data_IF_112275563250
#
_entry.id   IF_112275563250
#
_cell.length_a   1.000
_cell.length_b   1.000
_cell.length_c   1.000
_cell.angle_alpha   90.00
_cell.angle_beta   90.00
_cell.angle_gamma   90.00
#
_symmetry.space_group_name_H-M   'P 1'
#
loop_
_entity.id
_entity.type
_entity.pdbx_description
1 polymer ?
#
# COMPACT_ATOMS: atom_id res chain seq x y z
N UNK A 1 61.76 1.34 31.16
CA UNK A 1 60.82 2.64 30.60
C UNK A 1 60.63 2.38 28.87
N UNK A 2 61.52 0.84 28.05
CA UNK A 2 61.23 1.19 27.15
C UNK A 2 60.13 0.37 26.48
N UNK A 3 59.25 -0.33 27.27
CA UNK A 3 57.73 -1.21 26.61
C UNK A 3 56.80 -0.35 27.07
N UNK A 4 56.67 1.09 27.48
CA UNK A 4 55.68 2.09 27.52
C UNK A 4 55.86 3.03 26.73
N UNK A 5 56.94 3.50 26.24
CA UNK A 5 56.96 3.97 25.13
C UNK A 5 56.54 3.11 23.70
N UNK A 6 56.86 2.20 23.43
CA UNK A 6 56.58 1.39 22.07
C UNK A 6 55.37 1.20 22.35
N UNK A 7 54.26 1.12 23.21
CA UNK A 7 53.13 1.05 23.11
C UNK A 7 52.24 2.11 22.71
N UNK A 8 52.66 3.05 23.28
CA UNK A 8 52.23 4.92 22.76
C UNK A 8 52.40 4.83 21.53
N UNK A 9 53.35 4.71 20.73
CA UNK A 9 54.01 4.41 19.20
C UNK A 9 52.80 4.02 18.46
N UNK A 10 53.10 2.43 18.81
CA UNK A 10 51.45 1.55 17.85
C UNK A 10 50.55 2.17 18.64
N UNK A 11 49.85 2.48 19.51
CA UNK A 11 48.43 3.19 19.66
C UNK A 11 48.16 4.27 18.78
N UNK A 12 49.47 4.97 18.39
CA UNK A 12 49.28 6.47 17.55
C UNK A 12 49.53 6.07 15.87
N UNK A 13 50.16 4.91 15.53
CA UNK A 13 50.62 4.33 14.27
C UNK A 13 48.76 3.74 14.18
N UNK A 14 47.91 2.79 14.89
CA UNK A 14 46.81 2.71 14.77
C UNK A 14 45.31 3.37 14.89
N UNK A 15 45.50 4.60 15.34
CA UNK A 15 44.92 5.92 15.22
C UNK A 15 45.07 6.67 13.75
N UNK A 16 46.66 6.63 13.39
CA UNK A 16 46.79 7.61 11.98
C UNK A 16 45.99 6.76 10.83
N UNK A 17 46.22 4.90 10.94
CA UNK A 17 45.93 4.24 9.87
C UNK A 17 44.51 4.66 9.87
N UNK A 18 43.78 4.47 10.70
CA UNK A 18 42.42 4.30 11.06
C UNK A 18 41.66 5.69 10.81
N UNK A 19 42.38 6.41 10.82
CA UNK A 19 41.81 8.21 10.40
C UNK A 19 42.51 8.21 8.68
N UNK A 20 43.25 7.70 8.01
CA UNK A 20 43.75 7.63 6.59
C UNK A 20 43.04 6.87 6.02
N UNK A 21 42.42 5.47 6.65
CA UNK A 21 41.91 4.38 6.17
C UNK A 21 40.18 5.31 5.83
N UNK A 22 39.60 5.87 6.98
CA UNK A 22 38.71 6.52 7.47
C UNK A 22 38.75 8.03 5.89
N UNK A 23 39.90 8.45 5.69
CA UNK A 23 39.71 9.72 5.17
C UNK A 23 39.72 9.16 3.58
N UNK A 24 40.62 7.71 2.83
CA UNK A 24 40.66 7.60 1.73
C UNK A 24 39.07 6.83 1.31
N UNK A 25 38.57 6.05 2.12
CA UNK A 25 37.39 5.92 2.12
C UNK A 25 35.91 6.65 1.97
N UNK A 26 36.56 7.56 2.64
CA UNK A 26 35.82 9.08 3.22
C UNK A 26 35.33 9.95 1.50
N UNK A 27 36.59 10.14 1.15
CA UNK A 27 37.25 10.47 -0.30
C UNK A 27 36.21 9.51 -1.26
N UNK A 28 36.24 8.43 -1.25
CA UNK A 28 36.05 7.62 -2.51
C UNK A 28 34.69 7.54 -2.47
N UNK A 29 33.79 6.86 -1.26
CA UNK A 29 32.38 7.80 -1.13
C UNK A 29 31.99 9.13 -1.23
N UNK A 30 32.74 9.90 -1.09
CA UNK A 30 32.38 11.38 -1.27
C UNK A 30 32.58 11.33 -3.22
N UNK A 31 33.52 10.99 -4.18
CA UNK A 31 33.64 11.16 -5.23
C UNK A 31 32.33 9.88 -5.85
N UNK A 32 32.59 8.86 -5.43
CA UNK A 32 31.38 7.73 -6.07
C UNK A 32 29.97 8.90 -5.87
N UNK A 33 30.00 9.29 -4.56
CA UNK A 33 28.48 10.23 -4.08
C UNK A 33 27.78 11.29 -5.23
N UNK A 34 29.15 12.03 -5.81
CA UNK A 34 29.39 13.11 -6.51
C UNK A 34 28.69 12.37 -8.35
N UNK A 35 29.21 11.18 -8.61
CA UNK A 35 29.32 10.81 -9.97
C UNK A 35 27.32 10.77 -10.01
N UNK A 36 27.09 9.44 -9.01
CA UNK A 36 25.88 9.04 -8.88
C UNK A 36 25.13 10.33 -9.05
N UNK A 37 25.05 11.13 -7.68
CA UNK A 37 24.25 12.46 -8.02
C UNK A 37 24.47 13.16 -9.60
N UNK A 38 25.39 13.42 -10.05
CA UNK A 38 25.38 14.00 -11.46
C UNK A 38 24.60 13.13 -12.72
N UNK A 39 24.66 12.00 -12.42
CA UNK A 39 24.14 11.21 -13.93
C UNK A 39 22.88 10.94 -13.24
N UNK A 40 22.22 10.78 -12.05
CA UNK A 40 20.96 10.82 -11.49
C UNK A 40 19.99 11.71 -11.62
N UNK A 41 20.63 13.02 -11.61
CA UNK A 41 19.94 14.58 -11.91
C UNK A 41 19.96 14.79 -13.36
N UNK A 42 20.89 14.11 -14.15
CA UNK A 42 20.58 14.51 -15.79
C UNK A 42 19.79 13.46 -16.15
N UNK A 43 19.03 12.32 -15.16
CA UNK A 43 17.96 11.45 -16.02
C UNK A 43 16.67 12.12 -15.39
N UNK A 44 16.75 12.22 -14.18
CA UNK A 44 15.68 13.26 -13.47
C UNK A 44 15.04 14.38 -14.45
N UNK A 45 16.01 15.18 -14.54
CA UNK A 45 15.85 16.37 -15.61
C UNK A 45 14.86 16.60 -16.55
N UNK A 46 14.95 14.85 -17.26
CA UNK A 46 14.75 14.61 -18.28
C UNK A 46 12.99 14.62 -18.48
N UNK A 47 12.25 15.10 -19.39
CA UNK A 47 10.73 15.58 -19.52
C UNK A 47 10.16 13.64 -19.41
N UNK A 48 10.57 13.17 -20.42
CA UNK A 48 10.13 12.08 -20.91
C UNK A 48 10.05 11.28 -19.42
N UNK A 49 11.40 11.35 -18.54
CA UNK A 49 11.60 10.65 -17.26
C UNK A 49 10.62 11.11 -16.15
N UNK A 50 10.34 12.17 -16.40
CA UNK A 50 9.17 13.23 -15.57
C UNK A 50 8.21 12.87 -15.34
N UNK A 51 7.66 12.37 -16.66
CA UNK A 51 6.14 11.90 -16.69
C UNK A 51 6.39 10.43 -16.18
N UNK A 52 6.98 10.15 -16.41
CA UNK A 52 7.20 8.26 -16.79
C UNK A 52 7.56 8.05 -15.06
N UNK A 53 7.85 9.23 -14.30
CA UNK A 53 8.84 8.70 -12.83
C UNK A 53 7.26 7.85 -11.89
N UNK A 54 6.37 8.37 -12.27
CA UNK A 54 4.85 7.88 -11.09
C UNK A 54 4.24 6.78 -11.83
N UNK A 55 4.04 6.58 -13.24
CA UNK A 55 2.96 5.89 -14.00
C UNK A 55 3.67 4.50 -13.88
N UNK A 56 5.05 4.26 -14.47
CA UNK A 56 5.60 2.82 -14.40
C UNK A 56 5.79 2.40 -13.80
N UNK A 57 6.54 2.77 -12.18
CA UNK A 57 6.26 1.65 -11.28
C UNK A 57 4.93 1.77 -11.00
N UNK A 58 3.30 2.41 -11.32
CA UNK A 58 2.41 1.80 -10.85
C UNK A 58 1.77 0.86 -11.96
N UNK A 59 2.38 1.01 -13.22
CA UNK A 59 2.00 -0.40 -14.06
C UNK A 59 2.74 -1.50 -13.88
N UNK A 60 4.24 -1.58 -13.26
CA UNK A 60 5.06 -2.48 -13.01
C UNK A 60 4.11 -3.02 -11.67
N UNK A 61 3.63 -2.61 -10.51
CA UNK A 61 3.27 -3.45 -9.34
C UNK A 61 1.65 -4.00 -9.85
N UNK A 62 1.38 -3.08 -10.58
CA UNK A 62 -0.09 -3.68 -11.20
C UNK A 62 0.37 -5.56 -12.14
N UNK A 63 1.36 -4.49 -12.87
CA UNK A 63 1.60 -6.24 -13.38
C UNK A 63 2.05 -7.23 -12.37
N UNK A 64 2.87 -6.93 -11.26
CA UNK A 64 2.97 -8.32 -10.30
C UNK A 64 1.85 -8.50 -9.41
N UNK A 65 0.52 -7.68 -9.39
CA UNK A 65 -0.31 -7.89 -8.60
C UNK A 65 -1.70 -8.71 -9.55
N UNK A 66 -1.65 -8.67 -10.99
CA UNK A 66 -2.44 -8.94 -11.66
C UNK A 66 -3.17 -10.28 -11.54
N UNK A 67 -2.48 -11.50 -11.34
CA UNK A 67 -2.59 -12.60 -11.03
C UNK A 67 -3.04 -13.10 -9.69
N UNK A 68 -3.06 -11.77 -8.57
CA UNK A 68 -3.25 -11.94 -7.41
C UNK A 68 -4.78 -11.45 -6.84
N UNK A 69 -5.52 -11.23 -7.59
CA UNK A 69 -6.66 -10.97 -7.39
C UNK A 69 -7.32 -11.20 -6.10
N UNK A 70 -8.02 -12.80 -6.04
CA UNK A 70 -8.41 -13.30 -5.61
C UNK A 70 -8.10 -13.47 -3.54
N UNK A 71 -6.73 -13.08 -3.93
CA UNK A 71 -6.18 -12.60 -2.40
C UNK A 71 -6.73 -11.08 -2.12
N UNK A 72 -6.78 -10.48 -3.00
CA UNK A 72 -7.53 -8.87 -2.68
C UNK A 72 -8.90 -8.86 -2.03
N UNK A 73 -9.51 -9.76 -3.20
CA UNK A 73 -11.05 -9.68 -2.83
C UNK A 73 -11.73 -10.44 -1.31
N UNK A 74 -10.04 -12.00 -1.16
CA UNK A 74 -10.47 -11.85 0.24
C UNK A 74 -10.15 -10.78 1.43
N UNK A 75 -9.06 -10.27 1.08
CA UNK A 75 -8.82 -8.74 2.06
C UNK A 75 -10.07 -7.94 2.24
N UNK A 76 -11.10 -7.38 1.44
CA UNK A 76 -12.33 -6.79 1.71
C UNK A 76 -13.55 -7.64 2.06
N UNK A 77 -13.87 -8.81 1.76
CA UNK A 77 -14.71 -10.03 2.34
C UNK A 77 -14.44 -9.45 3.75
N UNK A 78 -13.25 -10.46 3.97
CA UNK A 78 -12.79 -10.16 5.57
C UNK A 78 -12.87 -8.53 6.89
N UNK A 79 -12.56 -7.92 5.78
CA UNK A 79 -12.92 -6.50 6.69
C UNK A 79 -13.77 -5.70 6.73
N UNK A 80 -14.51 -5.75 5.58
CA UNK A 80 -15.45 -4.81 5.02
C UNK A 80 -16.81 -5.69 4.19
N UNK A 81 -17.56 -6.66 4.66
CA UNK A 81 -18.14 -7.25 3.85
C UNK A 81 -19.39 -7.33 3.86
N UNK A 82 -19.95 -6.05 4.30
CA UNK A 82 -21.49 -5.21 3.92
C UNK A 82 -20.95 -4.07 3.06
N UNK A 83 -19.66 -3.86 2.56
CA UNK A 83 -19.57 -2.03 1.80
C UNK A 83 -19.59 -2.38 0.59
N UNK A 84 -20.56 -1.30 0.44
CA UNK A 84 -21.85 -1.12 -0.56
C UNK A 84 -22.19 0.25 -0.39
N UNK A 85 -20.95 1.05 -0.93
CA UNK A 85 -21.68 3.04 -0.89
C UNK A 85 -21.03 3.50 -2.66
N UNK A 86 -21.83 3.85 -3.33
CA UNK A 86 -21.68 4.25 -4.40
C UNK A 86 -21.14 5.65 -4.42
N UNK A 87 -20.91 6.69 -3.23
CA UNK A 87 -20.04 8.30 -3.19
C UNK A 87 -18.86 8.20 -4.30
N UNK A 88 -18.51 6.83 -4.66
CA UNK A 88 -17.41 7.05 -5.49
C UNK A 88 -18.03 7.27 -6.82
N UNK A 89 -18.90 7.24 -7.24
CA UNK A 89 -19.46 7.22 -8.74
C UNK A 89 -19.24 9.05 -8.53
N UNK A 90 -19.53 9.70 -7.56
CA UNK A 90 -19.48 11.30 -8.32
C UNK A 90 -17.93 11.73 -7.41
N UNK A 91 -17.19 11.11 -6.54
CA UNK A 91 -15.89 11.39 -5.66
C UNK A 91 -14.97 11.36 -6.66
N UNK A 92 -15.12 10.82 -7.97
CA UNK A 92 -13.88 10.29 -8.77
C UNK A 92 -13.86 12.05 -9.70
N UNK A 93 -14.60 12.82 -9.52
CA UNK A 93 -14.70 14.48 -10.46
C UNK A 93 -14.67 15.39 -9.54
N UNK A 94 -14.14 15.16 -8.26
CA UNK A 94 -14.42 16.05 -7.05
C UNK A 94 -13.00 16.95 -7.08
N UNK A 95 -11.85 16.35 -7.40
CA UNK A 95 -10.54 17.05 -7.65
C UNK A 95 -10.88 18.39 -9.12
N UNK A 96 -11.56 17.83 -9.99
CA UNK A 96 -11.80 18.69 -11.43
C UNK A 96 -12.83 19.55 -10.85
N UNK A 97 -13.68 19.23 -10.69
CA UNK A 97 -14.61 19.94 -9.99
C UNK A 97 -14.12 21.09 -8.75
N UNK A 98 -13.14 21.08 -8.32
CA UNK A 98 -12.69 21.76 -7.50
C UNK A 98 -11.53 22.89 -8.08
N UNK A 99 -11.13 22.37 -9.36
CA UNK A 99 -10.30 22.96 -9.93
C UNK A 99 -10.92 24.34 -10.80
N UNK A 100 -12.01 24.06 -11.95
CA UNK A 100 -12.91 24.58 -12.31
C UNK A 100 -13.99 25.40 -10.93
N UNK A 101 -14.52 25.05 -10.23
CA UNK A 101 -14.98 26.11 -9.02
C UNK A 101 -13.84 26.86 -8.67
N UNK A 102 -12.12 26.62 -8.26
CA UNK A 102 -11.80 27.69 -7.75
C UNK A 102 -11.09 28.92 -8.59
N UNK A 103 -10.94 28.41 -10.58
CA UNK A 103 -10.54 29.47 -11.17
C UNK A 103 -12.28 29.64 -11.26
N UNK A 104 -13.60 29.63 -10.84
CA UNK A 104 -14.05 30.42 -11.34
C UNK A 104 -14.41 31.13 -10.23
N UNK A 105 -14.10 31.07 -9.07
CA UNK A 105 -14.20 31.73 -8.20
C UNK A 105 -13.13 33.00 -7.97
N UNK A 106 -12.21 32.78 -9.06
CA UNK A 106 -10.87 33.85 -9.24
C UNK A 106 -9.75 33.49 -8.29
N UNK A 107 -9.72 32.18 -8.57
CA UNK A 107 -8.56 31.77 -8.17
C UNK A 107 -7.33 31.49 -9.14
N UNK A 108 -6.77 32.45 -9.20
CA UNK A 108 -5.41 32.42 -10.62
C UNK A 108 -4.96 30.41 -10.39
N UNK A 109 -4.80 30.06 -11.83
CA UNK A 109 -4.39 29.06 -12.01
C UNK A 109 -3.04 28.68 -12.54
N UNK A 110 -1.89 28.18 -13.11
CA UNK A 110 -1.00 27.96 -13.66
C UNK A 110 -1.51 28.31 -15.34
N UNK A 111 -2.57 28.01 -15.59
CA UNK A 111 -3.16 28.10 -17.40
C UNK A 111 -4.08 29.02 -17.64
N UNK A 112 -3.94 29.95 -18.55
CA UNK A 112 -5.40 30.66 -19.00
C UNK A 112 -6.40 29.61 -19.61
N UNK A 113 -8.04 29.89 -19.76
CA UNK A 113 -8.74 29.62 -19.95
C UNK A 113 -9.28 28.35 -21.27
N UNK A 114 -8.35 28.93 -22.22
CA UNK A 114 -8.30 28.20 -23.14
C UNK A 114 -7.40 26.81 -23.18
N UNK A 115 -6.40 27.41 -22.17
CA UNK A 115 -5.01 26.29 -22.12
C UNK A 115 -5.41 25.40 -21.38
N UNK A 116 -6.06 25.83 -20.10
CA UNK A 116 -6.55 24.38 -19.22
C UNK A 116 -7.60 23.74 -20.10
N UNK A 117 -8.39 23.71 -20.71
CA UNK A 117 -9.38 23.30 -21.07
C UNK A 117 -9.05 22.85 -22.35
N UNK A 118 -8.40 22.76 -23.36
CA UNK A 118 -7.63 22.18 -24.18
C UNK A 118 -6.45 20.91 -23.08
N UNK A 119 -5.72 21.09 -22.49
CA UNK A 119 -5.03 20.63 -21.98
C UNK A 119 -6.00 19.24 -20.96
N UNK A 120 -6.97 19.47 -20.48
CA UNK A 120 -8.04 18.66 -19.93
C UNK A 120 -8.37 17.69 -20.82
N UNK A 121 -9.25 18.14 -22.45
CA UNK A 121 -9.66 17.61 -23.68
C UNK A 121 -8.54 16.50 -23.64
N UNK A 122 -7.66 16.67 -24.03
CA UNK A 122 -6.41 16.06 -24.50
C UNK A 122 -5.90 15.27 -23.08
N UNK A 123 -5.95 15.22 -22.29
CA UNK A 123 -6.04 14.38 -20.81
C UNK A 123 -7.40 13.39 -20.73
N UNK A 124 -8.30 13.84 -20.95
CA UNK A 124 -9.31 13.00 -20.96
C UNK A 124 -9.64 12.10 -22.01
N UNK A 125 -9.37 12.79 -23.50
CA UNK A 125 -9.17 11.83 -24.45
C UNK A 125 -8.50 10.57 -24.58
N UNK A 126 -7.07 11.13 -23.92
CA UNK A 126 -6.42 9.79 -24.13
C UNK A 126 -6.26 8.82 -22.88
N UNK A 127 -7.01 9.11 -21.77
CA UNK A 127 -7.50 8.69 -20.17
C UNK A 127 -8.79 7.38 -21.10
N UNK A 128 -9.85 8.28 -22.05
CA UNK A 128 -10.56 7.73 -22.29
C UNK A 128 -10.66 6.46 -23.17
N UNK A 129 -9.43 6.82 -24.22
CA UNK A 129 -9.42 5.88 -24.97
C UNK A 129 -8.46 4.82 -24.73
N UNK A 130 -7.75 5.25 -23.87
CA UNK A 130 -6.86 4.13 -23.21
C UNK A 130 -7.55 3.01 -22.54
N UNK A 131 -8.34 3.77 -21.20
CA UNK A 131 -9.64 2.51 -20.54
C UNK A 131 -10.08 1.86 -21.34
N UNK A 132 -11.29 2.67 -22.24
CA UNK A 132 -12.05 1.60 -22.90
C UNK A 132 -11.13 0.69 -24.01
N UNK A 133 -10.28 0.94 -24.79
CA UNK A 133 -9.64 0.21 -25.57
C UNK A 133 -9.29 -1.23 -24.83
N UNK A 134 -8.68 -1.07 -23.48
CA UNK A 134 -8.03 -2.11 -22.81
C UNK A 134 -9.83 -3.00 -21.96
N UNK A 135 -10.40 -2.05 -21.70
CA UNK A 135 -11.54 -3.07 -21.48
C UNK A 135 -12.43 -4.11 -22.29
N UNK A 136 -12.65 -3.03 -23.32
CA UNK A 136 -13.13 -4.13 -24.47
C UNK A 136 -12.19 -5.09 -25.21
N UNK A 137 -11.05 -4.59 -24.77
CA UNK A 137 -9.95 -6.32 -25.20
C UNK A 137 -10.08 -7.33 -24.04
N UNK A 138 -9.24 -6.73 -22.79
CA UNK A 138 -8.70 -7.62 -21.71
C UNK A 138 -9.91 -8.35 -21.24
N UNK A 139 -11.24 -7.36 -21.04
CA UNK A 139 -12.16 -8.39 -20.40
C UNK A 139 -12.53 -9.26 -19.48
N UNK A 140 -11.62 -8.81 -18.34
CA UNK A 140 -11.30 -9.28 -17.42
C UNK A 140 -12.84 -9.05 -16.45
N UNK A 141 -12.85 -9.96 -15.83
CA UNK A 141 -14.33 -10.01 -14.63
C UNK A 141 -14.04 -9.53 -13.31
N UNK A 142 -15.01 -9.30 -13.15
CA UNK A 142 -14.83 -8.19 -11.89
C UNK A 142 -14.97 -8.64 -10.46
N UNK A 143 -14.42 -8.56 -9.38
CA UNK A 143 -14.41 -9.40 -8.13
C UNK A 143 -15.63 -9.84 -7.53
N UNK A 144 -16.84 -9.11 -8.04
CA UNK A 144 -18.04 -9.56 -7.62
C UNK A 144 -18.97 -10.28 -8.63
N UNK A 145 -17.87 -10.95 -9.28
CA UNK A 145 -19.01 -11.25 -11.06
C UNK A 145 -19.73 -10.72 -11.46
N UNK A 146 -19.86 -9.31 -11.64
CA UNK A 146 -20.92 -8.43 -12.41
C UNK A 146 -20.65 -8.26 -13.84
N UNK A 147 -19.64 -8.09 -13.76
CA UNK A 147 -19.29 -7.91 -15.14
C UNK A 147 -17.67 -8.20 -15.59
N UNK A 148 -17.39 -8.37 -17.64
CA UNK A 148 -16.43 -8.75 -17.85
C UNK A 148 -15.58 -7.30 -18.17
N UNK A 149 -15.61 -6.48 -17.41
CA UNK A 149 -14.76 -5.02 -17.84
C UNK A 149 -14.06 -4.66 -16.65
N UNK A 150 -13.31 -4.80 -15.76
CA UNK A 150 -12.87 -4.80 -14.62
C UNK A 150 -11.48 -4.62 -14.74
N UNK A 151 -11.01 -4.61 -15.74
CA UNK A 151 -9.71 -3.99 -15.93
C UNK A 151 -9.56 -3.12 -17.21
N UNK A 152 -8.66 -1.59 -16.63
CA UNK A 152 -8.68 -1.18 -15.81
C UNK A 152 -9.03 -0.12 -15.15
N UNK A 153 -9.05 0.20 -13.79
CA UNK A 153 -10.30 0.65 -13.39
C UNK A 153 -10.09 2.17 -14.28
N UNK A 154 -11.79 2.69 -14.35
CA UNK A 154 -12.01 3.71 -14.80
C UNK A 154 -12.14 4.76 -14.21
N UNK A 155 -13.11 4.75 -12.97
CA UNK A 155 -13.21 5.57 -12.14
C UNK A 155 -11.65 5.77 -11.16
N UNK A 156 -10.79 4.84 -11.12
CA UNK A 156 -9.71 5.74 -10.47
C UNK A 156 -8.81 6.37 -11.79
N UNK A 157 -8.81 5.73 -13.12
CA UNK A 157 -8.15 6.49 -14.04
C UNK A 157 -8.94 7.69 -14.18
N UNK A 158 -10.24 8.64 -14.12
CA UNK A 158 -10.68 9.56 -14.23
C UNK A 158 -10.27 10.08 -12.58
N UNK A 159 -10.15 9.60 -11.61
CA UNK A 159 -9.63 10.46 -10.22
C UNK A 159 -8.25 11.09 -10.21
N UNK A 160 -7.24 10.03 -10.91
CA UNK A 160 -6.19 10.40 -10.76
C UNK A 160 -5.71 11.10 -11.94
N UNK A 161 -6.61 11.72 -12.78
CA UNK A 161 -6.08 12.46 -13.98
C UNK A 161 -6.76 14.20 -13.37
N UNK A 162 -7.71 13.77 -12.65
CA UNK A 162 -8.77 15.38 -12.10
C UNK A 162 -7.50 15.63 -10.90
N UNK A 163 -6.98 14.65 -10.25
CA UNK A 163 -5.77 15.21 -8.87
C UNK A 163 -4.53 15.70 -9.65
N UNK A 164 -4.20 14.84 -10.84
CA UNK A 164 -2.92 15.19 -11.50
C UNK A 164 -3.09 16.83 -12.48
N UNK A 165 -4.24 16.99 -12.61
CA UNK A 165 -4.63 18.63 -12.92
C UNK A 165 -4.44 19.24 -11.85
N UNK A 166 -5.16 18.99 -10.93
CA UNK A 166 -5.07 19.84 -9.72
C UNK A 166 -3.80 20.34 -9.32
N UNK A 167 -2.84 19.19 -9.29
CA UNK A 167 -1.26 19.40 -9.03
C UNK A 167 -0.87 19.82 -10.21
N UNK A 168 -0.77 19.81 -11.40
CA UNK A 168 -0.33 21.09 -12.19
C UNK A 168 -0.76 22.78 -12.10
N UNK A 169 -2.11 22.85 -12.18
CA UNK A 169 -3.13 23.88 -12.33
C UNK A 169 -2.65 24.82 -10.68
N UNK A 170 -2.22 23.89 -9.64
CA UNK A 170 -2.42 24.96 -8.39
C UNK A 170 -1.32 24.26 -7.44
N UNK A 171 -0.90 22.73 -7.48
CA UNK A 171 0.03 22.35 -6.78
C UNK A 171 1.10 22.67 -7.24
N UNK A 172 2.15 22.50 -7.83
CA UNK A 172 2.83 22.77 -8.51
C UNK A 172 3.22 24.91 -8.22
N UNK A 173 1.95 25.45 -8.35
CA UNK A 173 1.60 27.12 -8.58
C UNK A 173 1.76 27.51 -7.24
N UNK A 174 1.30 27.10 -6.85
CA UNK A 174 0.37 27.79 -5.18
C UNK A 174 0.77 27.23 -3.72
N UNK A 175 0.40 25.84 -3.66
CA UNK A 175 0.65 25.32 -2.53
C UNK A 175 0.89 23.98 -2.85
N UNK A 176 1.48 22.74 -2.17
CA UNK A 176 1.75 21.26 -2.13
C UNK A 176 0.48 21.07 -1.98
N UNK A 177 -0.45 21.38 -0.42
CA UNK A 177 -1.85 21.54 -0.05
C UNK A 177 -2.89 20.45 -1.23
N UNK A 178 -3.03 21.69 -2.32
CA UNK A 178 -4.02 21.32 -3.63
C UNK A 178 -3.54 19.82 -4.10
N UNK A 179 -2.30 19.41 -4.27
CA UNK A 179 -1.96 18.09 -4.37
C UNK A 179 -2.27 17.09 -3.41
N UNK A 180 -1.60 17.51 -2.59
CA UNK A 180 -2.26 16.25 -0.82
C UNK A 180 -3.81 16.21 -1.47
N UNK A 181 -4.66 16.57 -1.17
CA UNK A 181 -6.13 17.29 -1.78
C UNK A 181 -6.71 16.39 -2.62
N UNK A 182 -6.10 16.79 -4.00
CA UNK A 182 -6.66 15.84 -4.81
C UNK A 182 -6.45 14.37 -5.07
N UNK A 183 -5.22 13.87 -4.65
CA UNK A 183 -4.61 12.68 -4.56
C UNK A 183 -5.07 11.56 -3.76
N UNK A 184 -5.78 12.54 -2.38
CA UNK A 184 -6.57 11.92 -1.09
C UNK A 184 -7.51 11.55 -1.70
N UNK A 185 -8.28 12.49 -2.64
CA UNK A 185 -9.92 11.96 -3.03
C UNK A 185 -9.49 11.04 -3.97
N UNK A 186 -8.64 11.00 -5.07
CA UNK A 186 -8.42 10.07 -5.74
C UNK A 186 -7.95 8.91 -5.47
N UNK A 187 -7.47 8.77 -4.00
CA UNK A 187 -7.10 7.75 -3.44
C UNK A 187 -7.62 7.12 -2.76
N UNK A 188 -8.95 8.04 -2.12
CA UNK A 188 -10.18 7.66 -1.28
C UNK A 188 -11.11 6.74 -2.38
N UNK A 189 -11.28 7.43 -3.90
CA UNK A 189 -12.10 6.75 -4.79
C UNK A 189 -11.46 5.68 -5.28
N UNK A 190 -9.85 5.80 -5.11
CA UNK A 190 -8.99 3.52 -5.51
C UNK A 190 -9.90 3.26 -4.84
N UNK A 191 -9.26 3.11 -3.42
CA UNK A 191 -9.79 2.54 -2.63
C UNK A 191 -11.09 1.94 -2.17
N UNK A 192 -12.05 3.33 -2.82
CA UNK A 192 -13.34 2.54 -2.07
C UNK A 192 -14.35 1.58 -3.36
N UNK A 193 -13.75 1.36 -4.91
CA UNK A 193 -13.84 0.83 -5.57
C UNK A 193 -13.17 -0.66 -5.63
N UNK A 194 -11.98 -0.73 -5.06
CA UNK A 194 -11.50 -2.16 -3.82
C UNK A 194 -12.42 -2.49 -2.62
N UNK A 195 -12.94 -1.72 -1.91
CA UNK A 195 -14.11 -2.49 -1.26
C UNK A 195 -15.29 -2.46 -1.73
N UNK A 196 -15.88 -1.79 -3.05
CA UNK A 196 -17.19 -2.49 -3.27
C UNK A 196 -16.74 -3.77 -4.49
N UNK A 197 -15.29 -3.60 -4.44
CA UNK A 197 -15.31 -5.48 -5.08
C UNK A 197 -15.87 -4.88 -6.32
N UNK A 198 -15.48 -3.72 -7.01
CA UNK A 198 -15.76 -3.04 -8.51
C UNK A 198 -14.48 -3.48 -9.30
N UNK A 199 -13.18 -3.93 -8.98
CA UNK A 199 -12.11 -3.76 -9.34
C UNK A 199 -10.65 -4.40 -8.43
N UNK A 200 -10.24 -5.52 -8.59
CA UNK A 200 -8.88 -5.50 -8.46
C UNK A 200 -7.91 -4.74 -7.87
N UNK A 201 -6.76 -5.20 -6.91
CA UNK A 201 -5.90 -4.11 -7.24
C UNK A 201 -5.41 -3.70 -8.41
N UNK A 202 -4.81 -4.38 -8.93
CA UNK A 202 -3.95 -4.10 -10.26
C UNK A 202 -4.64 -3.34 -11.22
N UNK A 203 -5.87 -3.46 -11.76
CA UNK A 203 -7.00 -2.74 -11.99
C UNK A 203 -7.14 -1.33 -11.78
N UNK A 204 -7.00 -1.10 -10.35
CA UNK A 204 -6.72 0.39 -9.69
C UNK A 204 -5.68 0.72 -9.74
N UNK A 205 -4.42 0.22 -9.66
CA UNK A 205 -2.85 0.45 -9.81
C UNK A 205 -2.92 0.93 -11.31
N UNK A 206 -2.97 0.10 -12.09
CA UNK A 206 -3.37 0.40 -13.85
C UNK A 206 -3.58 1.80 -13.76
N UNK A 207 -5.63 1.82 -13.36
CA UNK A 207 -5.93 2.78 -13.49
C UNK A 207 -5.30 4.54 -13.14
N UNK A 208 -4.92 4.42 -12.12
CA UNK A 208 -4.17 5.15 -11.27
C UNK A 208 -2.88 5.50 -12.51
N UNK A 209 -2.05 4.95 -13.06
CA UNK A 209 -1.46 5.49 -13.35
C UNK A 209 -1.54 5.70 -15.29
N UNK A 210 -2.97 5.39 -16.02
CA UNK A 210 -3.05 5.50 -16.75
C UNK A 210 -3.84 6.90 -16.40
N UNK A 211 -4.49 7.81 -15.50
CA UNK A 211 -5.05 8.69 -15.34
C UNK A 211 -3.99 9.85 -15.16
N UNK A 212 -2.72 9.39 -14.22
CA UNK A 212 -1.53 10.91 -13.92
C UNK A 212 -0.75 10.72 -15.55
N UNK A 213 -0.89 9.71 -16.17
CA UNK A 213 0.03 9.78 -17.99
C UNK A 213 -0.72 10.75 -18.57
N UNK A 214 -1.92 10.01 -18.73
CA UNK A 214 -2.99 10.46 -19.74
C UNK A 214 -2.96 12.26 -19.41
N UNK A 215 -3.14 12.72 -18.23
CA UNK A 215 -2.90 14.32 -17.41
C UNK A 215 -1.69 14.84 -17.76
N UNK A 216 -0.82 14.31 -17.86
CA UNK A 216 1.03 14.55 -18.23
C UNK A 216 0.93 14.70 -20.03
N UNK A 217 0.43 13.91 -20.85
CA UNK A 217 0.02 14.13 -21.93
C UNK A 217 -0.50 15.02 -22.48
N UNK A 218 -1.89 15.12 -21.82
CA UNK A 218 -2.63 16.71 -21.87
C UNK A 218 -1.96 17.89 -21.92
N UNK A 219 -1.07 17.88 -20.75
CA UNK A 219 -0.67 19.04 -20.72
C UNK A 219 1.04 18.97 -21.26
N UNK A 220 1.44 18.44 -21.61
CA UNK A 220 2.85 18.02 -22.93
C UNK A 220 2.33 18.58 -23.75
N UNK A 221 1.12 18.08 -24.61
CA UNK A 221 0.23 18.64 -25.95
C UNK A 221 0.11 19.83 -26.11
N UNK A 222 -0.82 20.52 -24.85
CA UNK A 222 -1.10 21.60 -24.58
C UNK A 222 -0.38 22.70 -24.64
N UNK A 223 0.82 22.40 -24.01
CA UNK A 223 2.47 23.24 -23.96
C UNK A 223 3.12 23.36 -25.61
N UNK A 224 2.82 22.10 -25.82
CA UNK A 224 3.69 22.03 -27.22
C UNK A 224 2.76 23.21 -28.47
N UNK A 225 0.84 23.57 -28.27
CA UNK A 225 0.01 23.95 -28.89
C UNK A 225 0.64 25.68 -28.62
N UNK A 226 0.17 25.46 -27.30
CA UNK A 226 0.12 27.33 -26.72
C UNK A 226 1.76 28.00 -26.43
N UNK A 227 2.74 27.12 -26.47
CA UNK A 227 4.35 27.32 -25.87
C UNK A 227 3.63 28.33 -24.58
N UNK A 228 4.44 29.51 -24.18
CA UNK A 228 4.33 30.52 -23.48
C UNK A 228 2.83 31.48 -23.40
N UNK A 229 1.90 30.91 -24.29
CA UNK A 229 1.18 31.77 -24.44
C UNK A 229 -0.14 31.42 -23.33
N UNK A 230 -0.78 32.47 -22.80
CA UNK A 230 -1.82 31.90 -21.47
C UNK A 230 -1.06 30.77 -20.58
N UNK A 231 0.06 30.54 -20.06
CA UNK A 231 0.63 30.53 -18.73
C UNK A 231 0.52 32.04 -18.38
N UNK A 232 -0.59 31.73 -16.77
CA UNK A 232 -0.13 32.57 -16.00
C UNK A 232 0.61 32.83 -14.94
N UNK A 233 0.39 31.53 -14.14
CA UNK A 233 1.72 31.22 -12.87
C UNK A 233 2.99 30.25 -13.45
N UNK A 234 3.79 30.63 -13.38
CA UNK A 234 5.19 29.53 -13.51
C UNK A 234 4.96 28.50 -12.43
N UNK A 235 5.46 27.13 -13.13
CA UNK A 235 5.94 26.30 -12.21
C UNK A 235 6.67 26.81 -11.24
N UNK A 236 6.65 26.67 -10.10
CA UNK A 236 7.13 26.75 -8.66
C UNK A 236 8.26 25.33 -8.97
N UNK A 237 9.35 25.16 -9.78
CA UNK A 237 10.59 24.20 -9.98
C UNK A 237 11.37 24.31 -8.64
N UNK A 238 10.64 23.57 -7.02
CA UNK A 238 11.27 23.17 -6.18
C UNK A 238 11.66 22.08 -6.55
N UNK A 239 12.89 21.48 -7.87
CA UNK A 239 12.65 20.39 -7.87
C UNK A 239 13.84 19.61 -6.91
N UNK A 240 14.81 19.93 -6.14
CA UNK A 240 15.59 19.47 -4.97
C UNK A 240 14.98 19.58 -3.74
N UNK A 241 14.42 18.50 -3.44
CA UNK A 241 14.80 18.34 -1.62
C UNK A 241 14.98 19.46 -0.72
N UNK A 242 15.08 20.40 0.29
CA UNK A 242 16.04 21.38 0.58
C UNK A 242 16.84 20.58 1.38
N UNK A 243 17.88 20.87 1.00
CA UNK A 243 19.30 20.25 1.81
C UNK A 243 18.93 20.80 3.42
N UNK A 244 19.25 19.72 4.08
CA UNK A 244 19.07 19.66 5.87
C UNK A 244 17.71 19.89 5.83
N UNK A 245 16.40 19.70 5.18
CA UNK A 245 15.16 19.73 5.39
C UNK A 245 14.18 18.73 6.44
N UNK A 246 13.59 18.66 6.86
CA UNK A 246 12.64 17.66 7.66
C UNK A 246 11.84 16.87 6.57
N UNK A 247 11.95 15.43 6.76
CA UNK A 247 10.95 14.75 5.44
C UNK A 247 10.29 14.69 5.93
N UNK A 248 8.94 15.35 6.43
CA UNK A 248 7.95 14.78 7.13
C UNK A 248 7.05 14.37 5.45
N UNK A 249 6.19 13.37 6.14
CA UNK A 249 5.19 12.76 5.30
C UNK A 249 3.97 12.54 5.34
N UNK A 250 3.19 12.07 4.35
CA UNK A 250 1.76 11.29 4.42
C UNK A 250 1.92 10.15 3.07
N UNK A 251 1.74 8.91 3.40
CA UNK A 251 1.64 7.75 2.67
C UNK A 251 0.73 6.70 2.99
N UNK A 252 0.33 6.43 1.36
CA UNK A 252 -0.12 5.56 1.10
C UNK A 252 0.43 3.88 0.51
N UNK A 253 0.46 2.75 1.29
CA UNK A 253 1.55 1.57 0.96
C UNK A 253 0.74 0.73 0.85
N UNK A 254 0.93 -0.04 -0.18
CA UNK A 254 0.73 -1.65 -0.44
C UNK A 254 2.22 -2.15 -0.24
N UNK A 255 1.78 -3.62 0.53
CA UNK A 255 2.49 -4.79 0.06
C UNK A 255 2.38 -6.18 0.52
N UNK A 256 2.77 -7.05 0.02
CA UNK A 256 2.55 -8.56 0.55
C UNK A 256 3.84 -8.98 1.69
N UNK A 257 2.98 -9.59 2.66
CA UNK A 257 3.25 -9.69 4.11
C UNK A 257 3.55 -12.09 3.91
N UNK A 258 4.73 -12.02 4.09
CA UNK A 258 5.33 -13.21 3.90
C UNK A 258 4.84 -13.77 5.43
N UNK A 259 3.89 -15.03 5.76
CA UNK A 259 3.23 -15.00 7.36
C UNK A 259 4.57 -16.36 8.04
N UNK A 260 5.49 -16.18 8.14
CA UNK A 260 5.95 -17.20 8.71
C UNK A 260 5.18 -17.77 10.28
N UNK A 261 4.85 -18.47 10.72
CA UNK A 261 3.77 -19.62 11.45
C UNK A 261 2.89 -20.77 11.18
N UNK A 262 2.63 -21.45 11.64
CA UNK A 262 1.26 -22.07 11.83
C UNK A 262 0.87 -22.12 12.76
N UNK A 263 -0.63 -21.65 13.18
CA UNK A 263 -1.51 -21.75 14.37
C UNK A 263 -1.78 -22.99 14.37
N UNK A 264 -1.52 -23.67 15.60
CA UNK A 264 -2.24 -25.07 15.82
C UNK A 264 -3.28 -24.61 16.95
N UNK A 265 -4.46 -25.10 16.64
CA UNK A 265 -5.53 -25.45 17.19
C UNK A 265 -6.19 -26.47 17.72
N UNK A 266 -5.93 -26.86 18.94
CA UNK A 266 -5.79 -27.98 19.46
C UNK A 266 -4.62 -29.22 19.23
N UNK A 267 -4.83 -30.18 19.30
CA UNK A 267 -3.94 -31.31 18.83
C UNK A 267 -3.57 -31.86 17.49
N UNK A 268 -5.16 -31.37 16.51
CA UNK A 268 -5.68 -31.81 15.45
C UNK A 268 -5.50 -31.00 14.14
N UNK A 269 -5.51 -29.77 14.23
CA UNK A 269 -5.68 -28.49 13.91
C UNK A 269 -4.34 -27.44 13.12
N UNK A 270 -3.97 -28.06 11.51
CA UNK A 270 -3.01 -27.06 11.46
C UNK A 270 -3.42 -25.71 10.67
N UNK A 271 -3.53 -24.36 10.54
CA UNK A 271 -3.87 -23.59 9.71
C UNK A 271 -2.47 -22.84 9.49
N UNK A 272 -2.19 -22.91 8.08
CA UNK A 272 -1.36 -22.52 7.55
C UNK A 272 -1.17 -21.18 6.77
N UNK A 273 -0.76 -19.97 6.38
CA UNK A 273 -0.97 -19.17 5.83
C UNK A 273 0.00 -18.91 4.81
N UNK A 274 -0.33 -18.45 3.60
CA UNK A 274 0.56 -18.80 1.68
C UNK A 274 0.98 -17.39 2.40
N UNK A 275 1.34 -16.38 2.99
CA UNK A 275 1.17 -14.75 2.96
C UNK A 275 -0.09 -14.13 3.17
N UNK A 276 -0.04 -12.87 3.22
CA UNK A 276 -1.08 -11.93 3.28
C UNK A 276 -0.97 -10.77 2.65
N UNK A 277 -1.73 -10.05 2.55
CA UNK A 277 -2.05 -8.52 1.64
C UNK A 277 -2.03 -7.73 1.97
N UNK A 278 -1.16 -6.84 2.24
CA UNK A 278 -1.02 -5.55 3.62
C UNK A 278 -1.46 -4.46 2.31
N UNK A 279 -2.46 -3.11 3.20
CA UNK A 279 -2.21 -1.95 2.58
C UNK A 279 -2.19 -1.28 4.33
N UNK A 280 -2.23 -0.30 4.04
CA UNK A 280 -1.84 0.45 4.91
C UNK A 280 -1.31 2.58 4.51
N UNK A 281 -1.80 3.27 5.57
CA UNK A 281 -1.63 4.43 5.51
C UNK A 281 -0.69 5.19 6.54
N UNK A 282 0.43 5.75 6.35
CA UNK A 282 0.96 6.04 6.96
C UNK A 282 1.67 7.52 7.24
N UNK A 283 1.54 7.95 8.47
CA UNK A 283 2.23 9.52 8.59
C UNK A 283 3.26 9.92 9.59
N UNK A 284 4.22 10.73 9.41
CA UNK A 284 5.33 10.89 10.28
C UNK A 284 5.73 12.60 10.42
N UNK A 285 6.04 13.08 11.13
CA UNK A 285 6.69 14.38 11.18
C UNK A 285 8.09 14.18 12.17
N UNK A 286 8.65 15.43 10.97
CA UNK A 286 10.16 14.56 11.18
C UNK A 286 10.55 16.50 12.11
N UNK A 287 11.29 16.40 13.08
CA UNK A 287 11.40 17.63 14.12
C UNK A 287 12.99 18.09 13.01
N UNK A 288 13.75 17.15 13.17
CA UNK A 288 15.00 17.70 12.24
C UNK A 288 15.21 16.61 10.45
N UNK A 289 16.06 16.42 9.98
CA UNK A 289 16.27 15.77 9.00
C UNK A 289 16.64 13.84 9.11
N UNK A 290 16.74 14.11 10.56
CA UNK A 290 16.96 12.64 11.27
C UNK A 290 15.84 12.30 11.89
N UNK A 291 15.51 12.46 12.47
CA UNK A 291 14.31 12.19 13.69
C UNK A 291 13.28 12.62 13.21
N UNK A 292 11.94 11.90 13.19
CA UNK A 292 10.58 11.86 13.65
C UNK A 292 9.60 11.27 14.21
N UNK A 293 8.50 11.34 14.80
CA UNK A 293 7.74 10.94 15.33
C UNK A 293 6.29 10.14 14.10
N UNK A 294 6.29 9.45 14.22
CA UNK A 294 4.69 8.81 13.30
C UNK A 294 3.60 8.19 13.81
N UNK A 295 2.98 7.63 12.72
CA UNK A 295 1.78 6.16 13.21
C UNK A 295 1.49 5.83 11.25
N UNK A 296 0.96 4.73 12.11
CA UNK A 296 0.33 3.23 10.63
C UNK A 296 -0.49 2.82 10.91
N UNK A 297 -1.68 2.79 10.00
CA UNK A 297 -2.86 2.06 10.15
C UNK A 297 -2.73 0.96 9.03
N UNK A 298 -2.63 0.06 9.07
CA UNK A 298 -2.28 -1.61 8.20
C UNK A 298 -3.75 -2.25 8.84
N UNK A 299 -4.07 -2.55 7.30
CA UNK A 299 -5.41 -3.47 6.73
C UNK A 299 -4.64 -4.92 6.50
N UNK A 300 -4.40 -6.05 7.00
CA UNK A 300 -4.06 -7.27 6.04
C UNK A 300 -5.10 -8.04 6.40
N UNK A 301 -5.14 -8.92 5.19
CA UNK A 301 -5.45 -10.07 5.21
C UNK A 301 -4.60 -11.41 4.31
N UNK A 302 -5.31 -12.40 5.48
CA UNK A 302 -4.16 -13.82 4.93
C UNK A 302 -5.45 -14.48 4.57
N UNK A 303 -5.27 -15.18 3.17
CA UNK A 303 -6.08 -17.01 3.17
C UNK A 303 -5.82 -18.19 4.12
N UNK A 304 -6.90 -18.65 4.30
CA UNK A 304 -6.27 -19.70 5.17
C UNK A 304 -6.02 -21.26 5.01
N UNK A 305 -4.95 -21.95 4.79
CA UNK A 305 -4.69 -23.19 3.87
C UNK A 305 -4.87 -24.37 5.39
N UNK A 306 -6.56 -25.30 5.33
CA UNK A 306 -6.00 -26.50 6.18
C UNK A 306 -5.09 -27.27 5.73
N UNK A 307 -4.15 -28.12 6.61
CA UNK A 307 -3.99 -29.18 6.69
C UNK A 307 -4.42 -30.48 7.14
N UNK A 308 -5.59 -31.14 6.41
CA UNK A 308 -6.37 -32.27 6.60
C UNK A 308 -5.82 -33.32 7.33
N UNK A 309 -4.70 -33.17 6.79
CA UNK A 309 -3.88 -34.66 7.42
C UNK A 309 -3.51 -35.43 8.85
N UNK A 310 -4.15 -34.49 9.63
CA UNK A 310 -3.86 -33.92 11.05
C UNK A 310 -5.24 -34.18 12.03
N UNK A 311 -6.24 -34.03 10.91
CA UNK A 311 -7.73 -34.52 11.39
C UNK A 311 -7.63 -35.82 11.98
N UNK A 312 -7.76 -36.33 12.90
CA UNK A 312 -8.02 -37.97 13.34
C UNK A 312 -9.16 -37.92 14.42
N UNK A 313 -10.30 -36.46 14.36
CA UNK A 313 -11.42 -36.75 14.96
C UNK A 313 -12.43 -37.45 14.54
N UNK A 314 -13.28 -38.10 15.64
CA UNK A 314 -14.07 -38.76 15.04
C UNK A 314 -15.49 -37.65 14.79
N UNK A 315 -16.22 -37.64 13.30
CA UNK A 315 -17.27 -36.77 13.57
C UNK A 315 -18.51 -36.17 14.51
N UNK A 316 -18.45 -35.54 14.51
CA UNK A 316 -19.47 -34.77 15.43
C UNK A 316 -20.89 -36.02 15.92
N UNK A 317 -20.72 -36.32 14.52
CA UNK A 317 -22.14 -37.59 15.06
C UNK A 317 -21.94 -38.58 14.18
N UNK A 318 -22.12 -39.89 14.49
CA UNK A 318 -22.17 -41.22 13.97
C UNK A 318 -22.80 -41.30 12.83
N UNK A 319 -23.85 -39.99 12.41
CA UNK A 319 -24.46 -40.00 11.22
C UNK A 319 -24.03 -39.18 10.12
N UNK A 320 -23.02 -38.56 10.37
CA UNK A 320 -22.00 -37.81 9.01
C UNK A 320 -20.71 -38.22 9.15
N UNK A 321 -20.31 -37.65 7.35
CA UNK A 321 -19.37 -37.61 7.29
C UNK A 321 -18.93 -36.62 6.93
N UNK A 322 -17.70 -36.15 7.41
CA UNK A 322 -16.97 -34.34 7.03
C UNK A 322 -16.21 -34.26 5.18
N UNK A 323 -17.11 -34.09 4.50
CA UNK A 323 -16.47 -33.74 3.06
C UNK A 323 -15.31 -32.59 2.49
N UNK A 324 -15.67 -31.76 3.28
CA UNK A 324 -14.89 -30.54 3.19
C UNK A 324 -14.76 -29.61 4.67
N UNK A 325 -13.74 -28.66 4.76
CA UNK A 325 -13.28 -27.88 5.86
C UNK A 325 -12.63 -26.83 4.99
N UNK A 326 -13.11 -25.85 5.38
CA UNK A 326 -12.53 -24.27 4.64
C UNK A 326 -12.60 -23.36 5.79
N UNK A 327 -11.98 -22.41 5.80
CA UNK A 327 -12.24 -21.34 6.75
C UNK A 327 -12.49 -20.10 5.96
N UNK A 328 -12.80 -18.74 5.93
CA UNK A 328 -12.89 -17.53 5.52
C UNK A 328 -11.44 -17.71 5.88
N UNK A 329 -11.12 -16.01 4.95
CA UNK A 329 -9.84 -15.10 4.89
C UNK A 329 -9.65 -14.77 6.88
N UNK A 330 -8.55 -14.89 7.04
CA UNK A 330 -8.12 -13.90 8.66
C UNK A 330 -8.08 -12.93 8.39
N UNK A 331 -8.40 -11.86 8.98
CA UNK A 331 -7.77 -10.51 9.24
C UNK A 331 -7.51 -9.67 9.86
N UNK A 332 -6.77 -8.76 10.00
CA UNK A 332 -5.57 -7.90 11.05
C UNK A 332 -5.46 -6.83 10.83
N UNK A 333 -6.09 -5.96 12.18
CA UNK A 333 -6.24 -4.55 11.78
C UNK A 333 -5.05 -3.91 12.63
N UNK A 334 -4.38 -3.15 12.29
CA UNK A 334 -2.97 -2.72 13.13
C UNK A 334 -2.91 -0.99 13.31
N UNK A 335 -2.72 -0.52 14.40
CA UNK A 335 -2.59 0.59 14.99
C UNK A 335 -1.31 0.62 15.17
N UNK A 336 -0.37 1.57 14.76
CA UNK A 336 1.27 1.69 14.90
C UNK A 336 1.55 2.79 15.43
N UNK A 337 2.26 3.25 16.09
CA UNK A 337 3.02 4.04 16.44
C UNK A 337 4.43 4.30 17.24
N UNK A 338 5.30 5.33 16.45
CA UNK A 338 6.79 5.57 17.16
C UNK A 338 7.68 6.08 16.18
N UNK A 339 8.70 6.13 16.67
CA UNK A 339 9.87 6.98 15.94
C UNK A 339 10.19 6.67 14.54
N UNK A 340 10.89 7.68 13.42
CA UNK A 340 11.08 7.56 12.58
C UNK A 340 12.57 8.05 12.72
N UNK A 341 13.29 6.92 11.53
CA UNK A 341 14.90 8.12 11.30
C UNK A 341 14.92 8.06 9.74
N UNK A 342 15.47 9.17 9.49
CA UNK A 342 15.94 9.12 7.93
C UNK A 342 17.22 9.69 7.43
N UNK A 343 18.12 8.99 6.81
CA UNK A 343 19.57 9.01 6.08
C UNK A 343 19.26 9.74 4.84
N UNK A 344 20.13 11.15 4.86
CA UNK A 344 19.76 11.71 3.63
C UNK A 344 21.25 11.09 2.96
N UNK A 345 21.15 10.07 2.17
CA UNK A 345 22.34 9.78 1.52
C UNK A 345 22.63 10.54 -0.12
N UNK A 346 21.57 10.32 -0.63
CA UNK A 346 21.97 11.72 -1.70
C UNK A 346 20.86 12.78 -1.83
N UNK A 347 21.32 14.01 -2.68
CA UNK A 347 20.23 14.75 -2.62
C UNK A 347 18.51 14.61 -2.87
N UNK A 348 18.36 13.84 -3.49
CA UNK A 348 16.85 12.92 -4.06
C UNK A 348 16.54 11.24 -3.40
N UNK A 349 18.01 10.81 -2.59
CA UNK A 349 17.39 9.73 -1.82
C UNK A 349 17.50 9.50 -0.65
N UNK A 350 16.79 8.97 0.38
CA UNK A 350 16.56 8.85 1.80
C UNK A 350 16.65 7.31 2.24
N UNK A 351 17.31 7.09 2.92
CA UNK A 351 17.30 5.60 3.41
C UNK A 351 16.65 5.71 5.24
N UNK A 352 15.61 5.03 5.41
CA UNK A 352 14.86 5.20 6.37
C UNK A 352 14.72 4.41 7.52
N UNK A 353 14.73 3.82 8.49
CA UNK A 353 14.45 3.03 9.19
C UNK A 353 13.30 3.43 10.42
N UNK A 354 12.39 2.87 11.10
CA UNK A 354 11.28 2.88 12.37
C UNK A 354 11.51 1.75 13.06
N UNK A 355 10.87 2.27 14.36
CA UNK A 355 10.19 1.72 15.59
C UNK A 355 9.01 1.76 15.90
N UNK A 356 8.00 0.84 15.70
CA UNK A 356 6.66 1.18 16.40
C UNK A 356 6.56 0.46 17.01
N UNK A 357 5.25 0.58 18.26
CA UNK A 357 4.14 -0.16 18.52
C UNK A 357 2.92 0.15 18.95
N UNK A 358 1.83 -0.81 19.06
CA UNK A 358 0.57 -0.83 19.44
C UNK A 358 -0.29 -2.07 18.96
N UNK A 359 -1.23 -1.27 18.44
CA UNK A 359 -2.16 -2.93 19.14
C UNK A 359 -2.61 -3.30 17.73
N UNK A 360 -2.87 -4.40 17.61
CA UNK A 360 -3.70 -5.69 16.50
C UNK A 360 -4.86 -6.07 16.82
N UNK A 361 -5.67 -5.94 16.28
CA UNK A 361 -6.81 -6.31 16.46
C UNK A 361 -7.01 -7.56 15.62
N UNK A 362 -7.30 -9.02 15.84
CA UNK A 362 -7.73 -9.72 14.99
C UNK A 362 -9.15 -9.99 14.75
N UNK A 363 -9.74 -9.67 13.35
CA UNK A 363 -10.92 -9.56 13.03
C UNK A 363 -11.70 -11.17 13.22
N UNK A 364 -12.91 -11.41 13.56
CA UNK A 364 -13.66 -12.77 13.80
C UNK A 364 -14.07 -13.47 12.33
N UNK A 365 -13.01 -14.50 12.92
CA UNK A 365 -13.32 -15.97 11.94
C UNK A 365 -13.83 -16.86 12.32
N UNK A 366 -14.66 -17.73 11.55
CA UNK A 366 -15.17 -18.98 11.74
C UNK A 366 -14.63 -19.90 10.52
N UNK A 367 -14.29 -20.85 11.15
CA UNK A 367 -13.95 -22.57 10.45
C UNK A 367 -15.04 -23.30 10.48
N UNK A 368 -15.35 -22.84 9.20
CA UNK A 368 -16.63 -24.08 8.47
C UNK A 368 -16.51 -25.45 7.81
N UNK A 369 -17.50 -26.03 8.40
CA UNK A 369 -17.17 -27.49 7.53
C UNK A 369 -18.18 -27.98 6.67
N UNK A 370 -18.49 -28.81 5.58
CA UNK A 370 -19.58 -29.28 5.03
C UNK A 370 -19.68 -30.76 5.33
N UNK A 371 -20.90 -31.10 5.43
CA UNK A 371 -21.19 -32.97 5.94
C UNK A 371 -21.81 -33.18 5.27
N UNK A 372 -21.99 -34.48 5.10
CA UNK A 372 -22.66 -35.24 4.05
C UNK A 372 -23.11 -36.49 5.11
N UNK A 373 -24.48 -37.24 5.20
CA UNK A 373 -25.13 -38.19 5.59
C UNK A 373 -24.97 -39.71 5.50
N UNK A 374 -24.17 -40.32 5.96
CA UNK A 374 -23.80 -41.90 6.06
C UNK A 374 -25.02 -42.34 5.15
N UNK A 375 -25.90 -42.23 5.21
CA UNK A 375 -27.11 -43.30 4.96
C UNK A 375 -27.85 -42.73 4.12
N UNK A 376 -28.95 -42.94 3.13
CA UNK A 376 -29.95 -42.52 1.96
C UNK A 376 -31.16 -41.50 2.98
N UNK A 377 -30.94 -40.06 2.61
CA UNK A 377 -30.69 -39.81 1.02
C UNK A 377 -29.16 -39.31 0.74
N UNK A 378 -28.31 -39.45 1.78
CA UNK A 378 -26.58 -38.88 1.44
C UNK A 378 -27.07 -36.89 1.63
N UNK A 379 -27.82 -36.57 2.01
CA UNK A 379 -28.21 -35.05 2.08
C UNK A 379 -26.77 -34.65 3.07
N UNK A 380 -26.58 -33.38 1.86
CA UNK A 380 -25.28 -32.66 2.54
C UNK A 380 -25.64 -31.57 3.18
N UNK A 381 -25.02 -30.68 4.49
CA UNK A 381 -25.56 -29.69 5.53
C UNK A 381 -24.01 -29.33 5.03
N UNK A 382 -24.12 -28.08 4.41
CA UNK A 382 -23.03 -26.97 4.05
C UNK A 382 -22.73 -26.15 5.00
N UNK A 383 -21.92 -25.36 5.43
CA UNK A 383 -21.30 -24.55 6.03
C UNK A 383 -21.86 -24.22 7.44
N UNK A 384 -21.27 -25.44 8.13
CA UNK A 384 -21.63 -25.98 9.63
C UNK A 384 -20.47 -24.94 10.16
N UNK A 385 -20.35 -24.00 10.97
CA UNK A 385 -19.39 -23.00 11.57
C UNK A 385 -19.03 -24.26 12.89
N UNK A 386 -17.90 -25.13 12.20
CA UNK A 386 -17.06 -26.07 13.35
C UNK A 386 -16.51 -25.56 14.53
N UNK A 387 -15.62 -24.96 14.16
CA UNK A 387 -14.97 -23.06 15.19
C UNK A 387 -15.59 -22.16 14.89
N UNK A 388 -16.07 -21.12 16.01
CA UNK A 388 -16.08 -19.87 15.88
C UNK A 388 -15.12 -18.82 16.81
N UNK A 389 -13.72 -18.50 15.62
CA UNK A 389 -13.05 -17.84 16.37
C UNK A 389 -13.33 -16.33 16.65
N UNK A 390 -13.33 -16.09 17.93
CA UNK A 390 -13.62 -14.42 18.22
C UNK A 390 -12.57 -13.45 18.40
N UNK A 391 -13.15 -12.37 18.11
CA UNK A 391 -11.74 -10.84 17.62
C UNK A 391 -11.30 -10.86 18.58
N UNK A 392 -10.09 -10.47 18.51
CA UNK A 392 -9.30 -9.85 19.59
C UNK A 392 -8.04 -8.45 19.97
N UNK A 393 -8.00 -8.21 20.47
CA UNK A 393 -6.48 -7.38 20.54
C UNK A 393 -5.57 -7.92 21.40
N UNK A 394 -4.43 -7.02 20.89
CA UNK A 394 -3.30 -7.51 20.74
C UNK A 394 -2.10 -6.95 20.40
N UNK A 395 -0.94 -7.10 21.42
CA UNK A 395 0.43 -6.04 21.22
C UNK A 395 0.94 -6.18 19.97
N UNK A 396 1.58 -5.56 19.17
CA UNK A 396 2.50 -5.58 18.23
C UNK A 396 3.78 -4.83 18.25
N UNK A 397 4.72 -5.06 18.09
CA UNK A 397 6.05 -4.29 17.93
C UNK A 397 6.22 -4.41 16.35
N UNK A 398 7.04 -3.46 15.70
CA UNK A 398 6.78 -3.24 13.97
C UNK A 398 8.37 -2.32 14.36
N UNK A 399 9.43 -2.96 13.33
CA UNK A 399 10.22 -2.48 12.69
C UNK A 399 10.59 -2.60 11.08
N UNK A 400 11.23 -1.51 10.56
CA UNK A 400 11.68 -1.72 9.24
C UNK A 400 12.85 -0.68 8.83
N UNK A 401 13.26 -0.90 7.51
CA UNK A 401 13.95 -0.28 6.70
C UNK A 401 13.07 0.35 5.32
N UNK A 402 13.52 1.37 5.03
CA UNK A 402 13.16 1.86 3.70
C UNK A 402 13.79 2.71 2.59
N UNK A 403 13.80 2.72 1.54
CA UNK A 403 14.71 3.89 0.65
C UNK A 403 13.42 4.54 -0.36
N UNK A 404 13.79 5.80 0.29
CA UNK A 404 12.64 6.89 -0.63
C UNK A 404 13.56 7.78 -1.56
N UNK A 405 13.29 7.19 -2.98
CA UNK A 405 13.55 8.15 -4.13
C UNK A 405 12.64 9.36 -4.12
N UNK A 406 12.87 10.75 -4.08
CA UNK A 406 12.03 11.77 -4.02
C UNK A 406 12.40 12.19 -5.55
N UNK A 407 11.06 12.22 -6.07
CA UNK A 407 10.60 12.86 -7.22
C UNK A 407 10.75 14.02 -7.08
N UNK A 408 10.00 14.88 -6.44
CA UNK A 408 9.96 16.31 -6.61
C UNK A 408 10.60 16.54 -5.10
N UNK A 409 10.39 17.86 -4.73
CA UNK A 409 9.88 18.31 -3.47
C UNK A 409 8.75 17.77 -2.80
N UNK A 410 7.74 17.66 -3.38
CA UNK A 410 6.35 16.92 -2.36
C UNK A 410 6.16 15.77 -2.74
N UNK A 411 7.07 14.90 -3.06
CA UNK A 411 6.57 13.78 -4.02
C UNK A 411 7.95 12.64 -4.23
N UNK A 412 7.97 11.65 -3.04
CA UNK A 412 8.46 10.71 -2.95
C UNK A 412 7.96 9.32 -3.70
N UNK A 413 8.67 8.23 -3.83
CA UNK A 413 8.18 6.81 -3.83
C UNK A 413 9.07 5.85 -2.76
N UNK A 414 8.84 5.14 -2.12
CA UNK A 414 9.49 4.42 -0.87
C UNK A 414 9.21 3.10 -1.22
N UNK A 415 10.19 2.07 -1.34
CA UNK A 415 10.54 0.84 -1.06
C UNK A 415 10.79 0.62 0.10
N UNK A 416 9.51 -0.64 0.98
CA UNK A 416 10.23 -0.85 2.06
C UNK A 416 10.12 -1.88 2.57
N UNK A 417 10.88 -2.58 3.73
CA UNK A 417 10.41 -4.42 4.43
C UNK A 417 10.18 -3.34 5.57
N UNK A 418 9.29 -4.46 6.04
CA UNK A 418 8.63 -4.09 7.75
C UNK A 418 8.77 -5.95 7.89
N UNK A 419 9.17 -5.64 9.23
CA UNK A 419 9.32 -6.75 10.57
C UNK A 419 8.00 -6.57 11.53
N UNK A 420 7.02 -7.21 11.31
CA UNK A 420 5.68 -7.44 12.55
C UNK A 420 5.97 -8.56 13.49
N UNK A 421 6.00 -7.93 15.06
CA UNK A 421 5.98 -9.10 15.87
C UNK A 421 5.00 -9.01 16.93
N UNK A 422 3.91 -10.05 16.26
CA UNK A 422 2.58 -9.89 17.57
C UNK A 422 2.58 -11.27 18.77
N UNK A 423 2.26 -10.85 19.66
CA UNK A 423 1.42 -12.06 20.74
C UNK A 423 0.00 -12.53 20.65
N UNK A 424 -0.26 -13.31 19.22
CA UNK A 424 -1.93 -13.54 19.05
C UNK A 424 -2.51 -14.19 20.11
N UNK A 425 -3.26 -13.90 20.84
CA UNK A 425 -4.19 -14.52 21.65
C UNK A 425 -5.74 -14.36 20.84
N UNK A 426 -6.05 -15.77 20.36
CA UNK A 426 -6.84 -15.92 19.14
C UNK A 426 -8.19 -16.81 20.49
N UNK A 427 -9.00 -16.43 20.78
CA UNK A 427 -9.72 -16.77 21.78
C UNK A 427 -11.25 -17.83 20.74
N UNK A 428 -11.49 -19.03 20.63
CA UNK A 428 -12.32 -19.88 20.16
C UNK A 428 -13.08 -20.10 20.83
N UNK A 429 -14.37 -21.16 20.15
CA UNK A 429 -15.35 -22.16 20.21
C UNK A 429 -15.19 -22.92 19.49
N UNK A 430 -15.79 -24.32 20.02
CA UNK A 430 -15.44 -25.76 19.18
C UNK A 430 -16.66 -26.43 19.30
N UNK A 431 -17.12 -26.39 18.21
CA UNK A 431 -18.70 -27.22 18.16
C UNK A 431 -18.93 -28.18 18.58
N UNK A 432 -19.86 -28.59 19.98
CA UNK A 432 -19.90 -30.16 20.76
C UNK A 432 -21.20 -30.52 20.24
N UNK A 433 -22.17 -30.27 19.61
CA UNK A 433 -23.29 -31.07 19.02
C UNK A 433 -24.39 -30.38 18.09
N UNK A 434 -24.79 -31.35 17.19
CA UNK A 434 -25.78 -30.92 16.18
C UNK A 434 -27.17 -31.68 16.68
N UNK A 435 -27.78 -30.98 17.44
CA UNK A 435 -29.29 -32.02 17.83
C UNK A 435 -30.24 -30.38 16.84
N UNK A 436 -30.45 -31.22 16.13
CA UNK A 436 -32.17 -31.31 15.27
C UNK A 436 -32.75 -29.71 15.33
N UNK A 437 -31.86 -28.46 15.74
CA UNK A 437 -32.14 -27.41 14.40
C UNK A 437 -31.20 -26.32 14.93
N UNK A 438 -30.11 -25.98 15.78
CA UNK A 438 -29.12 -25.23 16.70
C UNK A 438 -27.96 -26.20 16.77
N UNK A 439 -27.31 -25.04 16.46
CA UNK A 439 -25.60 -26.19 16.89
C UNK A 439 -25.31 -25.53 18.05
N UNK A 440 -24.58 -26.28 19.35
CA UNK A 440 -23.85 -25.99 20.37
C UNK A 440 -22.45 -25.50 20.28
N UNK A 441 -22.06 -24.99 21.09
CA UNK A 441 -20.60 -24.88 21.24
C UNK A 441 -20.16 -24.75 22.69
N UNK A 442 -18.78 -25.17 22.65
CA UNK A 442 -18.39 -25.45 24.26
C UNK A 442 -17.73 -23.82 24.35
N UNK A 443 -17.46 -24.07 25.72
CA UNK A 443 -16.62 -22.87 26.35
C UNK A 443 -15.64 -22.21 25.66
N UNK A 444 -15.46 -21.02 25.77
CA UNK A 444 -14.27 -20.10 24.63
C UNK A 444 -13.49 -20.48 25.54
N UNK A 445 -12.43 -21.29 24.11
CA UNK A 445 -10.66 -21.61 24.75
C UNK A 445 -10.03 -20.28 24.24
N UNK A 446 -8.84 -20.35 24.80
CA UNK A 446 -7.71 -19.05 24.36
C UNK A 446 -6.56 -19.81 23.67
N UNK A 447 -6.20 -19.83 22.45
CA UNK A 447 -5.39 -20.01 22.11
C UNK A 447 -3.94 -18.58 21.71
N UNK A 448 -2.69 -19.09 22.16
CA UNK A 448 -1.77 -18.12 22.56
C UNK A 448 -0.51 -18.44 21.33
N UNK A 449 -0.37 -17.55 20.32
CA UNK A 449 0.89 -17.77 19.46
C UNK A 449 1.46 -16.97 19.37
N UNK A 450 2.85 -16.45 19.10
CA UNK A 450 4.18 -15.85 18.66
C UNK A 450 3.84 -15.93 16.50
N UNK A 451 3.17 -14.56 16.80
CA UNK A 451 3.25 -14.69 15.26
C UNK A 451 4.15 -13.46 14.66
N UNK A 452 4.90 -13.57 13.31
CA UNK A 452 5.58 -13.01 13.27
C UNK A 452 5.46 -12.84 11.54
N UNK A 453 5.83 -11.60 10.81
CA UNK A 453 5.60 -11.68 9.21
C UNK A 453 6.90 -10.59 8.70
N UNK A 454 6.97 -10.21 7.57
CA UNK A 454 7.99 -9.95 6.58
C UNK A 454 6.68 -9.41 5.62
N UNK A 455 6.85 -8.00 5.67
CA UNK A 455 6.22 -7.12 4.79
C UNK A 455 6.46 -6.55 3.90
N UNK A 456 6.85 -6.56 2.45
CA UNK A 456 7.47 -6.23 1.82
C UNK A 456 6.29 -5.42 0.67
N UNK A 457 7.47 -4.05 0.67
CA UNK A 457 6.12 -3.09 0.34
C UNK A 457 6.59 -2.00 -1.05
N UNK A 458 5.50 -0.98 -1.79
CA UNK A 458 5.57 0.48 -1.95
C UNK A 458 4.58 1.40 -1.47
N UNK A 459 5.54 2.63 -1.33
CA UNK A 459 4.33 3.52 -1.02
C UNK A 459 4.50 4.84 -1.79
N UNK A 460 3.86 5.23 -2.28
CA UNK A 460 3.99 6.84 -2.88
C UNK A 460 3.80 7.65 -1.72
N UNK A 461 4.59 8.37 -1.48
CA UNK A 461 4.87 9.53 -0.39
C UNK A 461 4.79 10.94 -0.78
N UNK A 462 3.52 11.79 0.05
CA UNK A 462 3.66 12.99 0.48
C UNK A 462 4.68 13.76 1.03
N UNK A 463 5.48 14.93 0.41
CA UNK A 463 6.94 15.16 1.20
C UNK A 463 6.14 16.37 1.28
N UNK A 464 6.96 16.91 2.86
CA UNK A 464 6.47 18.38 3.64
C UNK A 464 7.95 18.42 4.32
N UNK A 465 7.67 19.64 3.76
CA UNK A 465 9.30 20.06 4.85
C UNK A 465 9.69 21.08 5.41
#
# INVERSE_FOLDING_TARGET
MLQRKALSILFIMLITSTVDAQRKDSLIFRNSRNEFETTYNKISENKVYQMLRVPVPLFVISAITYGQGDKFRTLRNTHVPDFHYRYDDFLQYAPLAAVIGMKLGGVESRSSWPRLLVSDLFAAGIMATAVNSMKYTIKRERPDGSKNNSFPSGHTATAFMAATIMHREYGLTRSPLYSIGGYTVATATAFSRQLNNRHWLSDVLAGAGIGILSAELGYFLADLIFKDKGLNLPDKLRESAPKGGRPSFLEFSVGYSIINGSVEIGKNIRLSSPGATNVSVKGGYFFNPYFGIGGEVTALASPMAFDMSLYTGTTPSTKYNITRVHADPTGIFTFTAGPYFSLPVAGKLLLGTKFQAGYSHLVKNDVEMDLQEKQVPYTTVNNIAFMKGEGSSNYILRTGISATGIVNRNLGIRMFVDYDYTFLKAPYQLLTSLSSDKPTYSESHLSKHKMHYFTIGATVTALFW
#
